data_IF_427064333626
#
_entry.id   IF_427064333626
#
_cell.length_a   1.000
_cell.length_b   1.000
_cell.length_c   1.000
_cell.angle_alpha   90.00
_cell.angle_beta   90.00
_cell.angle_gamma   90.00
#
_symmetry.space_group_name_H-M   'P 1'
#
loop_
_entity.id
_entity.type
_entity.pdbx_description
1 polymer ?
#
# COMPACT_ATOMS: atom_id res chain seq x y z
N UNK A 1 1.46 -2.20 -17.92
CA UNK A 1 0.62 -3.07 -18.74
C UNK A 1 -0.75 -4.09 -18.59
N UNK A 2 -1.62 -3.18 -18.61
CA UNK A 2 -2.90 -4.30 -17.85
C UNK A 2 -2.94 -5.34 -19.51
N UNK A 3 -3.35 -6.29 -19.26
CA UNK A 3 -3.50 -7.66 -20.00
C UNK A 3 -4.60 -7.47 -20.01
N UNK A 4 -5.31 -7.53 -21.52
CA UNK A 4 -6.61 -7.26 -22.18
C UNK A 4 -7.59 -8.36 -21.22
N UNK A 5 -6.81 -9.39 -20.85
CA UNK A 5 -7.96 -10.50 -20.36
C UNK A 5 -8.08 -10.52 -18.94
N UNK A 6 -7.12 -9.37 -18.35
CA UNK A 6 -7.15 -9.06 -16.51
C UNK A 6 -8.11 -7.96 -16.15
N UNK A 7 -8.96 -8.76 -15.33
CA UNK A 7 -9.82 -7.40 -14.90
C UNK A 7 -9.10 -6.47 -13.84
N UNK A 8 -9.40 -5.35 -14.37
CA UNK A 8 -9.08 -4.28 -13.30
C UNK A 8 -9.68 -4.11 -11.75
N UNK A 9 -9.20 -4.81 -11.01
CA UNK A 9 -9.72 -4.73 -9.76
C UNK A 9 -10.31 -3.72 -9.43
N UNK A 10 -8.65 -2.30 -9.53
CA UNK A 10 -8.39 -1.50 -8.82
C UNK A 10 -9.35 -0.29 -10.18
N UNK A 11 -10.05 -0.16 -10.52
CA UNK A 11 -10.72 0.54 -11.26
C UNK A 11 -12.35 0.12 -11.39
N UNK A 12 -12.49 -1.31 -11.06
CA UNK A 12 -13.42 -2.00 -10.70
C UNK A 12 -14.20 -1.61 -9.14
N UNK A 13 -13.28 -1.48 -8.26
CA UNK A 13 -13.47 -1.61 -6.83
C UNK A 13 -13.57 -2.83 -6.12
N UNK A 14 -13.31 -3.58 -6.98
CA UNK A 14 -13.48 -5.29 -6.45
C UNK A 14 -11.83 -5.55 -5.73
N UNK A 15 -10.92 -4.65 -5.71
CA UNK A 15 -10.34 -4.90 -4.33
C UNK A 15 -10.61 -4.84 -3.06
N UNK A 16 -9.82 -5.81 -2.51
CA UNK A 16 -9.90 -5.86 -1.57
C UNK A 16 -8.83 -5.55 -0.12
N UNK A 17 -8.43 -4.34 -0.71
CA UNK A 17 -7.42 -3.23 -0.20
C UNK A 17 -8.09 -2.69 0.87
N UNK A 18 -6.91 -2.53 2.06
CA UNK A 18 -7.51 -2.18 3.09
C UNK A 18 -7.16 -0.04 3.34
N UNK A 19 -7.77 -0.37 3.94
CA UNK A 19 -7.42 1.53 4.54
C UNK A 19 -5.75 1.73 4.28
N UNK A 20 -5.46 2.91 3.52
CA UNK A 20 -4.22 3.81 3.60
C UNK A 20 -3.02 2.34 2.75
N UNK A 21 -4.07 1.61 2.14
CA UNK A 21 -3.40 0.93 0.81
C UNK A 21 -3.96 2.05 -0.63
N UNK A 22 -2.68 1.90 -1.10
CA UNK A 22 -2.70 2.29 -3.20
C UNK A 22 -3.44 0.72 -3.35
N UNK A 23 -4.41 0.84 -4.58
CA UNK A 23 -4.63 -0.32 -5.14
C UNK A 23 -3.92 -0.32 -6.38
N UNK A 24 -2.90 -1.28 -6.97
CA UNK A 24 -2.33 -1.83 -8.30
C UNK A 24 -2.43 -2.83 -9.00
N UNK A 25 -3.23 -2.66 -9.59
CA UNK A 25 -3.44 -3.54 -10.38
C UNK A 25 -1.99 -4.56 -11.32
N UNK A 26 -2.34 -5.49 -11.27
CA UNK A 26 -1.40 -6.16 -11.92
C UNK A 26 -1.63 -7.33 -12.94
N UNK A 27 -1.07 -8.08 -14.03
CA UNK A 27 -1.47 -8.62 -14.69
C UNK A 27 -1.47 -10.26 -13.63
N UNK A 28 -2.82 -10.62 -13.68
CA UNK A 28 -3.21 -11.73 -13.00
C UNK A 28 -3.73 -11.99 -11.55
N UNK A 29 -3.85 -10.44 -11.06
CA UNK A 29 -3.91 -10.36 -9.70
C UNK A 29 -3.44 -8.58 -9.17
N UNK A 30 -4.28 -8.57 -7.63
CA UNK A 30 -4.15 -6.97 -7.79
C UNK A 30 -2.71 -6.74 -6.35
N UNK A 31 -2.23 -6.05 -6.58
CA UNK A 31 -1.54 -5.88 -4.99
C UNK A 31 -1.96 -4.26 -4.44
N UNK A 32 -1.71 -4.46 -3.10
CA UNK A 32 -2.17 -3.50 -2.33
C UNK A 32 -0.85 -2.79 -1.42
N UNK A 33 -0.23 -2.01 -2.38
CA UNK A 33 0.94 -1.48 -1.53
C UNK A 33 0.30 -0.30 -0.47
N UNK A 34 0.94 -0.15 0.71
CA UNK A 34 0.97 0.57 1.65
C UNK A 34 1.05 1.75 0.74
N UNK A 35 0.09 3.41 1.48
CA UNK A 35 0.78 4.57 0.83
C UNK A 35 2.09 5.45 1.45
N UNK A 36 2.85 5.89 0.88
CA UNK A 36 4.06 6.89 0.70
C UNK A 36 3.48 7.01 2.66
N UNK A 37 4.58 7.19 3.48
CA UNK A 37 4.44 7.28 4.83
C UNK A 37 3.65 5.91 5.75
N UNK A 38 2.98 5.05 5.29
CA UNK A 38 2.48 3.72 5.94
C UNK A 38 3.48 2.23 5.61
N UNK A 39 3.59 1.71 6.93
CA UNK A 39 4.07 0.65 6.69
C UNK A 39 2.94 -0.86 7.13
N UNK A 40 3.18 -2.13 6.64
CA UNK A 40 2.41 -2.73 6.84
C UNK A 40 3.27 -3.43 8.13
N UNK A 41 2.46 -3.57 9.27
CA UNK A 41 2.87 -3.48 10.80
C UNK A 41 2.33 -5.17 10.96
N UNK A 42 1.95 -6.26 9.68
CA UNK A 42 1.56 -7.74 9.72
C UNK A 42 1.44 -7.94 8.61
N UNK A 43 2.23 -9.70 8.10
CA UNK A 43 2.26 -9.85 6.96
C UNK A 43 1.03 -9.96 6.04
N UNK A 44 -0.10 -9.22 6.63
CA UNK A 44 -1.54 -9.04 5.51
C UNK A 44 -1.09 -7.66 5.43
N UNK A 45 -1.50 -7.30 3.74
CA UNK A 45 -0.86 -6.17 3.06
C UNK A 45 -1.73 -5.08 3.15
N UNK A 46 -3.07 -5.70 4.13
CA UNK A 46 -4.33 -5.14 4.52
C UNK A 46 -4.21 -3.91 5.86
N UNK A 47 -3.27 -3.98 6.57
CA UNK A 47 -2.96 -3.16 7.96
C UNK A 47 -1.60 -2.34 7.72
N UNK A 48 -1.92 -1.07 6.74
CA UNK A 48 -1.07 0.04 6.39
C UNK A 48 -1.38 0.60 7.83
N UNK A 49 -0.36 1.02 8.94
CA UNK A 49 -0.11 1.82 10.02
C UNK A 49 0.90 2.92 9.45
N UNK A 50 0.29 4.44 10.01
CA UNK A 50 1.91 5.28 9.78
C UNK A 50 2.76 4.47 10.30
N UNK A 51 4.16 5.30 9.35
CA UNK A 51 5.37 5.32 9.68
C UNK A 51 5.37 6.34 10.20
N UNK A 52 5.76 5.87 11.90
CA UNK A 52 6.52 7.39 12.72
C UNK A 52 8.12 7.55 12.29
N UNK A 53 7.99 8.31 11.03
CA UNK A 53 9.63 8.68 10.57
C UNK A 53 10.54 9.23 11.59
N UNK A 54 9.73 9.78 12.94
CA UNK A 54 9.91 10.20 13.98
C UNK A 54 10.91 9.34 14.76
N UNK A 55 10.13 7.45 14.74
CA UNK A 55 10.43 6.19 15.34
C UNK A 55 11.66 5.93 14.79
N UNK A 56 12.99 5.83 15.37
CA UNK A 56 14.35 5.32 15.07
C UNK A 56 13.75 3.83 14.58
N UNK A 57 12.58 3.09 14.74
CA UNK A 57 12.76 1.92 14.02
C UNK A 57 12.36 2.16 12.43
N UNK A 58 11.84 3.22 11.73
CA UNK A 58 11.30 3.67 11.09
C UNK A 58 12.09 4.20 9.57
N UNK A 59 13.18 4.24 9.90
CA UNK A 59 14.54 4.45 9.20
C UNK A 59 14.41 5.37 8.21
N UNK A 60 13.84 6.47 8.30
CA UNK A 60 13.50 7.62 7.27
C UNK A 60 14.12 8.95 8.72
N UNK A 61 14.90 9.57 8.78
CA UNK A 61 14.97 10.25 9.56
C UNK A 61 15.16 11.94 9.66
N UNK A 62 15.01 12.59 8.40
CA UNK A 62 15.26 13.31 7.75
C UNK A 62 13.78 14.28 7.38
N UNK A 63 12.56 13.90 8.43
CA UNK A 63 11.56 14.62 8.19
C UNK A 63 10.38 15.19 9.22
N UNK A 64 10.92 14.68 10.54
CA UNK A 64 10.14 14.95 11.52
C UNK A 64 10.42 16.48 11.99
N UNK A 65 9.30 17.38 11.28
CA UNK A 65 9.08 18.76 11.73
C UNK A 65 9.16 19.27 13.15
N UNK A 66 9.91 19.75 13.98
CA UNK A 66 9.35 20.70 14.88
C UNK A 66 9.53 22.01 14.27
#
# INVERSE_FOLDING_TARGET
MVSPKDIDECSTGRHSCGSNTRCQNNPGSYSCPCISGFKSTSSLAKSCQDIDECNPSSGMVHGCQM
#
